data_IF_282714538297
#
_entry.id   IF_282714538297
#
_cell.length_a   1.000
_cell.length_b   1.000
_cell.length_c   1.000
_cell.angle_alpha   90.00
_cell.angle_beta   90.00
_cell.angle_gamma   90.00
#
_symmetry.space_group_name_H-M   'P 1'
#
loop_
_entity.id
_entity.type
_entity.pdbx_description
1 polymer ?
#
# COMPACT_ATOMS: atom_id res chain seq x y z
N UNK A 1 -50.04 -22.98 -11.38
CA UNK A 1 -49.32 -23.03 -12.73
C UNK A 1 -47.90 -22.25 -11.85
N UNK A 2 -47.10 -22.58 -12.02
CA UNK A 2 -45.66 -21.97 -11.86
C UNK A 2 -45.15 -21.03 -12.76
N UNK A 3 -44.77 -20.03 -12.59
CA UNK A 3 -44.06 -18.95 -13.57
C UNK A 3 -42.56 -18.51 -12.99
N UNK A 4 -41.85 -19.23 -13.84
CA UNK A 4 -40.57 -18.87 -13.39
C UNK A 4 -39.62 -17.58 -14.34
N UNK A 5 -39.67 -16.49 -13.46
CA UNK A 5 -39.13 -15.61 -13.95
C UNK A 5 -37.47 -15.72 -14.30
N UNK A 6 -36.99 -15.87 -15.12
CA UNK A 6 -35.41 -15.53 -15.30
C UNK A 6 -35.13 -14.80 -15.96
N UNK A 7 -34.26 -13.61 -14.64
CA UNK A 7 -33.67 -12.71 -15.03
C UNK A 7 -32.72 -12.63 -14.87
N UNK A 8 -32.13 -12.97 -16.64
CA UNK A 8 -30.87 -11.91 -16.46
C UNK A 8 -29.16 -12.67 -16.02
N UNK A 9 -28.81 -13.45 -17.02
CA UNK A 9 -27.72 -13.84 -16.92
C UNK A 9 -26.53 -12.46 -17.27
N UNK A 10 -25.62 -12.39 -16.82
CA UNK A 10 -23.91 -12.43 -16.51
C UNK A 10 -24.08 -10.52 -17.07
N UNK A 11 -23.14 -9.90 -15.92
CA UNK A 11 -21.97 -9.62 -16.71
C UNK A 11 -20.88 -8.82 -15.58
N UNK A 12 -19.80 -9.65 -15.03
CA UNK A 12 -18.93 -9.46 -14.07
C UNK A 12 -17.86 -8.57 -14.84
N UNK A 13 -18.27 -7.06 -14.57
CA UNK A 13 -17.11 -6.04 -14.57
C UNK A 13 -16.41 -5.84 -13.66
N UNK A 14 -15.21 -6.56 -13.48
CA UNK A 14 -13.89 -6.66 -12.86
C UNK A 14 -13.69 -5.01 -13.32
N UNK A 15 -14.00 -4.09 -11.98
CA UNK A 15 -13.76 -2.90 -12.36
C UNK A 15 -12.50 -2.74 -11.12
N UNK A 16 -10.93 -2.51 -11.62
CA UNK A 16 -9.85 -3.05 -10.91
C UNK A 16 -10.38 -1.08 -9.60
N UNK A 17 -11.11 -0.54 -10.02
CA UNK A 17 -10.64 1.21 -9.79
C UNK A 17 -12.04 1.15 -9.03
N UNK A 18 -12.66 0.64 -8.35
CA UNK A 18 -13.49 0.33 -7.24
C UNK A 18 -13.04 0.15 -5.57
N UNK A 19 -11.91 -0.51 -5.75
CA UNK A 19 -11.26 -0.81 -4.21
C UNK A 19 -10.98 0.42 -3.48
N UNK A 20 -10.14 1.54 -4.10
CA UNK A 20 -10.36 2.26 -3.80
C UNK A 20 -10.80 3.34 -2.80
N UNK A 21 -12.22 3.22 -2.91
CA UNK A 21 -13.53 4.13 -2.21
C UNK A 21 -13.85 3.61 -0.97
N UNK A 22 -14.17 2.04 -1.02
CA UNK A 22 -13.71 1.08 0.22
C UNK A 22 -13.11 1.51 1.39
N UNK A 23 -11.65 1.32 1.14
CA UNK A 23 -10.97 1.11 2.11
C UNK A 23 -10.36 2.46 2.87
N UNK A 24 -11.10 3.00 1.92
CA UNK A 24 -11.03 4.78 2.64
C UNK A 24 -11.58 4.97 3.60
N UNK A 25 -12.64 4.56 3.66
CA UNK A 25 -14.11 4.59 4.40
C UNK A 25 -13.84 3.84 5.49
N UNK A 26 -12.97 2.50 5.53
CA UNK A 26 -12.59 1.38 6.23
C UNK A 26 -11.70 1.93 7.32
N UNK A 27 -10.37 2.60 6.56
CA UNK A 27 -9.75 3.26 7.53
C UNK A 27 -10.49 4.25 8.58
N UNK A 28 -10.97 4.84 8.04
CA UNK A 28 -12.08 6.00 9.00
C UNK A 28 -12.88 5.16 9.53
N UNK A 29 -13.08 4.29 9.65
CA UNK A 29 -14.64 3.53 10.43
C UNK A 29 -13.36 2.74 11.83
N UNK A 30 -12.51 1.88 11.03
CA UNK A 30 -11.66 1.17 12.13
C UNK A 30 -10.70 2.43 13.11
N UNK A 31 -10.78 3.73 12.57
CA UNK A 31 -10.17 4.80 13.47
C UNK A 31 -10.78 5.14 14.60
N UNK A 32 -12.22 5.48 14.08
CA UNK A 32 -13.24 5.80 14.90
C UNK A 32 -13.43 4.36 16.34
N UNK A 33 -13.36 3.25 15.75
CA UNK A 33 -14.05 2.51 16.43
C UNK A 33 -13.05 2.44 17.86
N UNK A 34 -11.57 2.46 17.39
CA UNK A 34 -10.23 2.49 18.07
C UNK A 34 -10.16 3.19 19.07
N UNK A 35 -10.94 4.68 18.61
CA UNK A 35 -11.27 5.53 19.96
C UNK A 35 -12.14 5.16 20.75
N UNK A 36 -13.79 4.66 20.40
CA UNK A 36 -14.31 4.17 21.22
C UNK A 36 -13.72 3.14 22.12
N UNK A 37 -13.24 1.91 21.73
CA UNK A 37 -12.95 0.81 22.56
C UNK A 37 -11.56 1.51 23.36
N UNK A 38 -10.64 2.94 23.47
CA UNK A 38 -10.09 3.26 23.99
C UNK A 38 -10.88 4.17 25.19
N UNK A 39 -12.08 4.97 24.60
CA UNK A 39 -12.79 5.30 26.35
C UNK A 39 -13.59 4.30 27.04
N UNK A 40 -14.20 3.40 26.21
CA UNK A 40 -14.84 2.24 27.52
C UNK A 40 -13.68 1.68 28.58
N UNK A 41 -12.40 1.00 27.48
CA UNK A 41 -11.34 1.07 28.38
C UNK A 41 -11.13 1.96 29.80
N UNK A 42 -11.31 3.21 29.18
CA UNK A 42 -10.64 4.45 30.22
C UNK A 42 -11.76 4.56 31.01
N UNK A 43 -12.99 4.22 31.07
CA UNK A 43 -14.11 4.06 31.83
C UNK A 43 -14.60 2.84 32.37
N UNK A 44 -14.02 1.70 31.68
CA UNK A 44 -14.08 0.34 32.58
C UNK A 44 -14.30 0.41 33.88
N UNK A 45 -13.04 1.13 34.75
CA UNK A 45 -12.50 1.10 36.25
C UNK A 45 -13.28 1.75 36.77
N UNK A 46 -14.58 2.42 36.45
CA UNK A 46 -15.48 2.87 37.17
C UNK A 46 -16.71 1.78 37.21
N UNK A 47 -17.16 1.38 36.80
CA UNK A 47 -18.57 0.37 37.05
C UNK A 47 -17.96 -1.26 36.29
N UNK A 48 -16.62 -1.54 36.37
CA UNK A 48 -16.92 -3.16 36.24
C UNK A 48 -15.46 -3.63 36.83
N UNK A 49 -15.49 -4.87 36.92
CA UNK A 49 -14.36 -5.97 37.68
C UNK A 49 -12.75 -5.83 36.51
N UNK A 50 -11.65 -6.71 37.19
CA UNK A 50 -10.69 -7.00 37.23
C UNK A 50 -11.06 -8.05 35.69
N UNK A 51 -11.78 -8.21 35.73
CA UNK A 51 -12.28 -9.32 34.41
C UNK A 51 -12.93 -8.66 33.20
N UNK A 52 -13.55 -7.36 33.35
CA UNK A 52 -13.86 -6.34 32.08
C UNK A 52 -13.08 -5.64 31.77
N UNK A 53 -12.22 -5.11 32.70
CA UNK A 53 -11.12 -4.34 32.28
C UNK A 53 -10.06 -5.20 31.33
N UNK A 54 -10.03 -6.31 31.96
CA UNK A 54 -9.44 -7.27 30.48
C UNK A 54 -9.69 -7.79 29.30
N UNK A 55 -11.05 -7.64 29.00
CA UNK A 55 -12.20 -7.98 27.97
C UNK A 55 -11.73 -6.46 27.31
N UNK A 56 -11.82 -5.30 27.91
CA UNK A 56 -11.77 -3.91 27.10
C UNK A 56 -10.25 -3.87 26.69
N UNK A 57 -9.35 -4.50 27.50
CA UNK A 57 -7.94 -4.35 26.70
C UNK A 57 -8.07 -5.32 25.55
N UNK A 58 -8.33 -6.48 25.34
CA UNK A 58 -8.28 -7.44 24.04
C UNK A 58 -8.98 -7.03 22.65
N UNK A 59 -10.13 -5.68 23.28
CA UNK A 59 -10.79 -5.01 22.38
C UNK A 59 -10.08 -3.85 21.61
N UNK A 60 -9.43 -2.90 22.66
CA UNK A 60 -8.73 -2.28 22.10
C UNK A 60 -7.46 -2.79 21.16
N UNK A 61 -7.49 -4.11 21.31
CA UNK A 61 -5.70 -4.57 20.30
C UNK A 61 -6.11 -4.90 19.85
N UNK A 62 -7.53 -5.60 19.35
CA UNK A 62 -8.26 -6.83 18.18
C UNK A 62 -8.65 -4.95 17.22
N UNK A 63 -9.28 -4.12 17.58
CA UNK A 63 -9.81 -2.73 16.81
C UNK A 63 -8.43 -2.30 16.46
N UNK A 64 -6.66 -2.04 17.22
CA UNK A 64 -5.53 -1.62 16.72
C UNK A 64 -5.29 -2.42 15.54
N UNK A 65 -5.67 -3.92 15.43
CA UNK A 65 -4.81 -5.05 14.62
C UNK A 65 -5.67 -4.45 13.12
N UNK A 66 -7.09 -4.34 13.18
CA UNK A 66 -7.88 -3.79 12.48
C UNK A 66 -7.41 -2.90 11.32
N UNK A 67 -7.50 -1.71 12.58
CA UNK A 67 -7.02 -0.58 11.59
C UNK A 67 -5.43 -0.81 11.13
N UNK A 68 -4.75 -1.49 11.32
CA UNK A 68 -3.53 -1.97 10.96
C UNK A 68 -3.43 -2.28 9.61
N UNK A 69 -4.28 -3.73 9.24
CA UNK A 69 -4.58 -4.37 8.26
C UNK A 69 -5.59 -3.27 7.16
N UNK A 70 -6.30 -2.74 7.89
CA UNK A 70 -6.97 -1.48 7.03
C UNK A 70 -6.27 -0.58 6.41
N UNK A 71 -5.25 -0.05 7.05
CA UNK A 71 -4.05 0.76 6.19
C UNK A 71 -3.13 0.22 5.74
N UNK A 72 -2.94 -0.92 5.62
CA UNK A 72 -1.93 -1.82 4.71
C UNK A 72 -3.18 -2.11 3.21
N UNK A 73 -3.37 -2.22 3.32
CA UNK A 73 -4.88 -2.67 2.28
C UNK A 73 -5.25 -1.23 1.49
N UNK A 74 -5.46 -0.22 2.26
CA UNK A 74 -5.59 0.95 1.77
C UNK A 74 -4.39 1.80 0.83
N UNK A 75 -3.06 1.30 1.39
CA UNK A 75 -1.90 2.02 1.12
C UNK A 75 -1.28 0.79 -0.26
N UNK A 76 -1.80 -0.44 -0.15
CA UNK A 76 -2.00 -1.27 -1.35
C UNK A 76 -2.21 -1.13 -2.26
N UNK A 77 -3.37 -0.60 -2.22
CA UNK A 77 -4.26 0.06 -3.45
C UNK A 77 -3.84 1.68 -3.97
N UNK A 78 -3.48 2.28 -2.62
CA UNK A 78 -3.28 3.67 -3.08
C UNK A 78 -2.28 4.13 -3.30
N UNK A 79 -1.19 3.55 -4.04
CA UNK A 79 -0.04 3.99 -4.19
C UNK A 79 -0.05 5.03 -4.97
N UNK A 80 0.72 6.15 -4.50
CA UNK A 80 0.74 7.47 -5.38
C UNK A 80 1.45 7.26 -6.59
N UNK A 81 0.38 7.99 -7.74
CA UNK A 81 0.27 7.92 -9.04
C UNK A 81 2.20 7.99 -8.95
N UNK A 82 3.35 7.61 -10.46
CA UNK A 82 4.49 8.02 -10.66
C UNK A 82 4.21 9.18 -11.38
N UNK A 83 5.04 10.47 -10.61
CA UNK A 83 5.22 11.78 -11.58
C UNK A 83 7.07 11.67 -11.94
N UNK A 84 7.10 11.68 -13.04
CA UNK A 84 9.01 11.94 -13.40
C UNK A 84 9.14 13.08 -12.83
N UNK A 85 10.63 12.81 -12.76
CA UNK A 85 11.47 13.97 -11.86
C UNK A 85 11.67 15.44 -13.03
N UNK A 86 11.48 15.24 -14.55
CA UNK A 86 11.81 16.02 -15.73
C UNK A 86 10.39 16.46 -16.09
N UNK A 87 10.62 17.98 -16.57
CA UNK A 87 9.22 18.28 -16.93
C UNK A 87 8.97 17.47 -18.54
N UNK A 88 7.89 17.00 -18.90
CA UNK A 88 7.58 17.10 -20.91
C UNK A 88 8.44 15.16 -20.62
N UNK A 89 8.56 14.52 -19.40
CA UNK A 89 8.96 13.14 -19.38
C UNK A 89 7.72 12.30 -19.54
N UNK A 90 7.52 11.41 -20.37
CA UNK A 90 6.27 10.49 -20.78
C UNK A 90 7.88 9.54 -20.16
N UNK A 91 6.69 8.47 -19.53
CA UNK A 91 7.33 6.97 -19.68
C UNK A 91 7.57 6.01 -20.32
N UNK A 92 8.51 5.46 -20.81
CA UNK A 92 9.09 4.39 -21.76
C UNK A 92 9.55 3.93 -20.63
N UNK A 93 9.56 2.69 -21.64
CA UNK A 93 10.45 0.73 -21.03
C UNK A 93 11.81 1.43 -21.40
N UNK A 94 12.70 0.82 -20.18
CA UNK A 94 13.99 0.77 -20.45
C UNK A 94 14.68 -0.65 -20.03
N UNK A 95 15.90 -0.78 -20.50
CA UNK A 95 16.49 -2.42 -20.50
C UNK A 95 17.82 -1.88 -19.58
N UNK A 96 18.29 -3.18 -19.50
CA UNK A 96 19.34 -2.79 -18.31
C UNK A 96 20.62 -2.28 -19.84
N UNK A 97 21.57 -1.40 -19.06
CA UNK A 97 22.38 -0.42 -19.33
C UNK A 97 22.07 0.69 -19.94
N UNK A 98 20.90 0.75 -20.07
CA UNK A 98 20.35 1.93 -20.27
C UNK A 98 20.73 3.51 -19.22
N UNK A 99 20.80 4.50 -19.67
CA UNK A 99 21.38 5.48 -18.49
C UNK A 99 20.11 6.29 -17.91
N UNK A 100 19.88 6.79 -17.14
CA UNK A 100 19.35 7.65 -16.18
C UNK A 100 19.70 8.76 -15.55
N UNK A 101 19.42 10.23 -15.86
CA UNK A 101 19.86 11.59 -15.39
C UNK A 101 19.74 11.36 -14.09
N UNK A 102 20.86 11.92 -13.03
CA UNK A 102 20.50 12.04 -11.72
C UNK A 102 19.76 12.39 -10.86
N UNK A 103 18.70 12.92 -11.37
CA UNK A 103 17.31 13.40 -11.08
C UNK A 103 16.08 11.79 -10.94
N UNK A 104 16.46 10.80 -11.25
CA UNK A 104 15.54 9.38 -11.51
C UNK A 104 16.18 8.58 -10.55
N UNK A 105 16.66 9.10 -9.82
CA UNK A 105 17.62 8.22 -8.66
C UNK A 105 18.05 9.13 -7.46
N UNK A 106 17.03 10.03 -7.20
CA UNK A 106 17.34 11.01 -6.30
C UNK A 106 16.38 10.49 -5.29
N UNK A 107 16.63 10.80 -3.79
CA UNK A 107 15.47 10.20 -2.85
C UNK A 107 14.08 9.88 -2.98
N UNK A 108 13.32 10.63 -3.46
CA UNK A 108 11.73 10.47 -3.94
C UNK A 108 11.72 9.17 -4.80
N UNK A 109 12.87 8.45 -5.24
CA UNK A 109 12.12 7.54 -5.88
C UNK A 109 13.46 6.06 -5.70
N UNK A 110 14.17 6.46 -4.64
CA UNK A 110 14.73 5.24 -4.19
C UNK A 110 13.88 4.69 -3.09
N UNK A 111 13.57 3.35 -3.25
CA UNK A 111 13.47 2.18 -2.42
C UNK A 111 14.18 1.73 -1.36
N UNK A 112 13.67 2.76 -0.34
CA UNK A 112 14.49 2.53 1.22
C UNK A 112 14.45 1.22 1.85
N UNK A 113 13.05 0.57 1.15
CA UNK A 113 13.37 -0.87 2.08
C UNK A 113 13.03 -1.80 0.71
N UNK A 114 13.91 -2.68 0.31
CA UNK A 114 13.88 -3.74 -0.90
C UNK A 114 13.10 -5.14 -0.62
N UNK A 115 13.36 -5.11 0.45
CA UNK A 115 12.89 -6.71 1.13
C UNK A 115 11.18 -6.31 1.17
N UNK A 116 10.65 -5.59 1.68
CA UNK A 116 9.26 -5.18 1.33
C UNK A 116 9.03 -5.55 0.00
N UNK A 117 9.21 -5.07 -1.12
CA UNK A 117 9.15 -5.79 -2.67
C UNK A 117 10.14 -7.25 -2.57
N UNK A 118 10.66 -7.83 -1.96
CA UNK A 118 11.01 -9.54 -2.02
C UNK A 118 12.68 -9.08 -3.25
N UNK A 119 12.96 -7.64 -2.99
CA UNK A 119 14.25 -7.21 -3.69
C UNK A 119 15.48 -7.48 -2.97
N UNK A 120 16.60 -8.29 -3.27
CA UNK A 120 18.06 -8.09 -2.75
C UNK A 120 18.50 -7.00 -2.30
N UNK A 121 19.04 -7.02 -1.29
CA UNK A 121 19.94 -5.62 -1.20
C UNK A 121 20.29 -4.85 -2.46
N UNK A 122 20.65 -3.85 -2.74
CA UNK A 122 21.10 -3.34 -4.11
C UNK A 122 22.53 -3.92 -4.17
N UNK A 123 23.70 -3.35 -2.61
CA UNK A 123 24.88 -3.18 -2.39
C UNK A 123 25.22 -1.97 -2.56
N UNK A 124 26.87 -2.03 -2.40
CA UNK A 124 27.40 -0.60 -2.45
C UNK A 124 27.07 -0.22 -4.06
N UNK A 125 27.13 1.42 -3.80
CA UNK A 125 27.16 2.03 -5.04
C UNK A 125 25.94 2.00 -5.73
N UNK A 126 24.59 0.92 -5.33
CA UNK A 126 23.57 0.49 -6.31
C UNK A 126 22.55 0.63 -4.91
N UNK A 127 21.51 1.66 -5.93
CA UNK A 127 19.95 1.94 -5.40
C UNK A 127 18.98 1.24 -6.48
N UNK A 128 18.14 0.46 -6.04
CA UNK A 128 16.68 0.20 -6.19
C UNK A 128 15.93 1.90 -6.66
N UNK A 129 15.45 1.97 -7.47
CA UNK A 129 14.60 2.58 -7.63
C UNK A 129 13.09 2.63 -7.94
N UNK A 130 12.06 3.67 -8.01
CA UNK A 130 10.98 3.18 -8.63
C UNK A 130 10.85 4.17 -10.05
N UNK A 131 10.67 3.90 -11.19
CA UNK A 131 10.35 4.30 -12.70
C UNK A 131 9.06 3.55 -13.01
N UNK A 132 8.38 4.71 -12.84
CA UNK A 132 6.70 4.08 -13.27
C UNK A 132 6.01 2.87 -12.05
N UNK A 133 6.15 1.77 -12.86
CA UNK A 133 5.77 0.72 -11.96
C UNK A 133 6.65 -0.56 -12.23
N UNK A 134 7.92 -0.20 -12.68
CA UNK A 134 8.66 -0.56 -12.62
C UNK A 134 9.88 -0.42 -11.68
N UNK A 135 10.70 -1.85 -10.84
CA UNK A 135 11.43 -1.44 -10.12
C UNK A 135 13.11 -1.28 -10.44
N UNK A 136 13.94 -0.84 -10.47
CA UNK A 136 15.02 -0.43 -11.63
C UNK A 136 16.20 -0.42 -10.23
N UNK A 137 17.08 -1.61 -11.02
CA UNK A 137 18.40 -1.43 -10.04
C UNK A 137 19.69 -0.51 -10.48
N UNK A 138 19.70 0.39 -10.00
CA UNK A 138 21.06 1.45 -10.91
C UNK A 138 21.66 1.09 -9.95
N UNK A 139 22.92 1.84 -10.61
CA UNK A 139 24.57 2.53 -10.40
C UNK A 139 24.64 3.82 -10.02
N UNK A 140 24.55 4.36 -8.69
CA UNK A 140 24.23 5.13 -8.59
C UNK A 140 25.49 6.40 -9.35
N UNK A 141 26.83 5.81 -9.67
CA UNK A 141 27.84 6.47 -9.51
C UNK A 141 27.83 6.84 -11.49
N UNK A 142 26.91 6.20 -11.86
CA UNK A 142 26.95 6.23 -13.47
C UNK A 142 25.54 6.62 -13.87
N UNK A 143 24.30 6.30 -13.44
CA UNK A 143 23.17 6.28 -13.72
C UNK A 143 22.94 5.14 -14.30
N UNK A 144 23.68 4.24 -14.51
CA UNK A 144 23.59 2.98 -15.78
C UNK A 144 22.50 1.66 -14.99
N UNK A 145 21.56 1.24 -15.37
CA UNK A 145 20.39 0.56 -15.43
C UNK A 145 21.70 -0.78 -15.14
N UNK A 146 21.14 -1.62 -14.20
CA UNK A 146 21.77 -2.89 -13.69
C UNK A 146 20.55 -3.90 -14.24
N UNK A 147 19.50 -3.71 -13.78
CA UNK A 147 18.28 -4.48 -13.62
C UNK A 147 17.08 -4.13 -13.66
N UNK A 148 15.94 -4.35 -14.60
CA UNK A 148 14.48 -3.96 -14.72
C UNK A 148 13.71 -5.51 -14.37
N UNK A 149 12.69 -4.64 -13.02
CA UNK A 149 12.13 -5.71 -12.89
C UNK A 149 10.69 -4.68 -13.38
N UNK A 150 9.81 -5.14 -14.23
CA UNK A 150 8.97 -4.54 -15.13
C UNK A 150 7.49 -5.66 -14.26
N UNK A 151 6.57 -4.16 -13.96
CA UNK A 151 5.27 -4.27 -13.03
C UNK A 151 5.55 -4.58 -11.72
N UNK A 152 6.49 -4.10 -10.98
CA UNK A 152 7.04 -4.98 -9.54
C UNK A 152 6.48 -3.84 -8.63
N UNK A 153 6.50 -2.62 -8.77
CA UNK A 153 6.23 -1.36 -7.83
C UNK A 153 4.62 -1.68 -8.12
#
# INVERSE_FOLDING_TARGET
MRSLIIIGLLAAVAAPTAVSAQSAGDVRRSQQEVREQQRDLQDAPRHGDAGDIREERRDVQSARQELREDRRDYRAGHRPAYVAPVRGWSYRPVNTGYRFQPAFYGQRYVIANPVQYRLPAAGRHRQWIRYGNDLVLVNVRTGRVIEVLRRRY
#
